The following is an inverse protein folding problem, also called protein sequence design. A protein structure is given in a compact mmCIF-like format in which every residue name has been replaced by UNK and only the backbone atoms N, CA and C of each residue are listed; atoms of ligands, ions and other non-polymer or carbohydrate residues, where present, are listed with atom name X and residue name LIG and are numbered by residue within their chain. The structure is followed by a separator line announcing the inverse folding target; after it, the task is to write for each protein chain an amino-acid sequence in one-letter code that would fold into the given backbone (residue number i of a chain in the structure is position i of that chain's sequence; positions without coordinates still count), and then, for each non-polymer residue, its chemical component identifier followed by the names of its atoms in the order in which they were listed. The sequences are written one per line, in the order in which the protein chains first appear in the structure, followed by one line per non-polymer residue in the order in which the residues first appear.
data_IF_863814201480
#
_entry.id   IF_863814201480
#
_cell.length_a   1.000
_cell.length_b   1.000
_cell.length_c   1.000
_cell.angle_alpha   90.00
_cell.angle_beta   90.00
_cell.angle_gamma   90.00
#
_symmetry.space_group_name_H-M   'P 1'
#
loop_
_entity.id
_entity.type
_entity.pdbx_description
1 polymer ?
#
# COMPACT_ATOMS: atom_id res chain seq x y z
N UNK A 1 11.17 12.54 -15.17
CA UNK A 1 10.16 13.24 -14.68
C UNK A 1 9.06 12.05 -14.21
N UNK A 2 8.83 10.91 -14.74
CA UNK A 2 7.75 10.01 -14.61
C UNK A 2 7.91 9.38 -12.87
N UNK A 3 8.94 9.11 -11.94
CA UNK A 3 9.33 8.47 -10.86
C UNK A 3 8.70 9.71 -9.44
N UNK A 4 8.93 10.98 -10.02
CA UNK A 4 8.37 11.93 -8.99
C UNK A 4 6.73 11.52 -8.74
N UNK A 5 6.35 11.47 -10.07
CA UNK A 5 4.85 11.16 -10.15
C UNK A 5 4.49 9.68 -9.42
N UNK A 6 4.71 8.73 -9.68
CA UNK A 6 4.55 7.33 -8.82
C UNK A 6 4.81 7.55 -7.50
N UNK A 7 5.52 8.35 -6.56
CA UNK A 7 5.96 8.60 -5.85
C UNK A 7 4.56 9.49 -5.00
N UNK A 8 4.60 10.13 -5.76
CA UNK A 8 3.41 11.34 -5.38
C UNK A 8 2.37 10.51 -5.23
N UNK A 9 1.75 9.51 -6.02
CA UNK A 9 0.20 8.96 -6.47
C UNK A 9 0.59 7.66 -4.96
N UNK A 10 1.76 6.99 -4.63
CA UNK A 10 1.88 6.40 -3.52
C UNK A 10 1.84 6.85 -2.44
N UNK A 11 2.28 7.78 -2.27
CA UNK A 11 1.87 8.78 -0.97
C UNK A 11 0.67 9.38 -0.71
N UNK A 12 -0.25 9.78 -1.23
CA UNK A 12 -2.10 10.04 -1.58
C UNK A 12 -2.90 8.78 -1.29
N UNK A 13 -2.29 7.50 -1.93
CA UNK A 13 -2.79 6.48 -1.33
C UNK A 13 -2.53 5.51 -0.22
N UNK A 14 -1.35 5.91 0.42
CA UNK A 14 -1.21 5.81 1.74
C UNK A 14 -1.79 6.95 2.72
N UNK A 15 -1.88 8.04 2.30
CA UNK A 15 -3.03 9.02 3.05
C UNK A 15 -4.26 8.58 3.26
N UNK A 16 -5.13 8.55 1.87
CA UNK A 16 -6.25 7.65 1.63
C UNK A 16 -6.56 6.75 2.56
N UNK A 17 -5.54 5.41 2.35
CA UNK A 17 -5.60 4.38 2.89
C UNK A 17 -5.79 4.90 5.14
N UNK A 18 -4.93 5.80 5.52
CA UNK A 18 -4.93 5.89 6.93
C UNK A 18 -6.04 6.91 6.78
N UNK A 19 -6.68 7.67 6.25
CA UNK A 19 -7.79 8.30 6.26
C UNK A 19 -9.08 7.59 6.18
N UNK A 20 -9.06 6.41 5.91
CA UNK A 20 -10.31 5.35 5.53
C UNK A 20 -10.33 5.08 7.00
N UNK A 21 -9.09 4.51 7.11
CA UNK A 21 -9.05 3.30 8.81
C UNK A 21 -9.42 4.46 9.75
N UNK A 22 -9.19 6.01 9.82
CA UNK A 22 -9.39 7.33 10.91
C UNK A 22 -11.08 7.25 10.74
N UNK A 23 -11.78 7.03 9.85
CA UNK A 23 -13.04 7.08 9.28
C UNK A 23 -14.07 5.94 9.76
N UNK A 24 -13.55 5.30 9.82
CA UNK A 24 -13.99 3.56 10.60
C UNK A 24 -13.92 3.97 11.70
N UNK A 25 -12.81 3.86 12.47
CA UNK A 25 -12.65 4.28 13.90
C UNK A 25 -13.55 5.14 14.12
N UNK A 26 -13.58 6.39 13.71
CA UNK A 26 -14.16 6.90 14.27
C UNK A 26 -16.28 6.90 14.01
N UNK A 27 -16.51 5.82 13.04
CA UNK A 27 -18.13 5.47 13.01
C UNK A 27 -17.87 4.64 13.77
N UNK A 28 -17.41 3.65 14.51
CA UNK A 28 -17.24 2.34 15.21
C UNK A 28 -17.72 3.00 16.80
N UNK A 29 -16.65 4.12 17.19
CA UNK A 29 -17.04 5.08 18.05
C UNK A 29 -18.31 5.42 18.31
N UNK A 30 -19.12 6.27 17.47
CA UNK A 30 -19.98 6.52 17.36
C UNK A 30 -21.38 5.24 17.40
N UNK A 31 -20.62 4.51 16.78
CA UNK A 31 -21.62 3.11 16.73
C UNK A 31 -21.98 2.58 18.39
N UNK A 32 -20.73 2.44 18.75
CA UNK A 32 -20.50 2.14 20.60
C UNK A 32 -21.48 2.93 21.24
N UNK A 33 -21.26 4.03 21.22
CA UNK A 33 -21.96 5.32 21.69
C UNK A 33 -23.54 5.28 21.44
N UNK A 34 -23.99 5.25 20.15
CA UNK A 34 -25.31 5.10 19.89
C UNK A 34 -25.93 3.60 20.53
N UNK A 35 -24.94 2.60 20.50
CA UNK A 35 -26.03 1.50 21.20
C UNK A 35 -25.93 1.56 22.68
N UNK A 36 -24.86 1.95 23.54
CA UNK A 36 -24.95 2.36 24.66
C UNK A 36 -26.36 3.43 25.12
N UNK A 37 -27.07 4.57 24.25
CA UNK A 37 -27.81 5.38 24.56
C UNK A 37 -28.93 4.26 24.16
N UNK A 38 -29.16 3.48 23.25
CA UNK A 38 -30.50 2.20 22.87
C UNK A 38 -30.45 1.87 24.24
N UNK A 39 -29.37 1.14 25.12
CA UNK A 39 -29.54 0.11 25.40
C UNK A 39 -29.94 1.27 26.78
N UNK A 40 -29.30 2.54 27.23
CA UNK A 40 -30.32 2.93 28.32
C UNK A 40 -31.42 3.36 28.36
N UNK A 41 -32.05 3.67 26.81
CA UNK A 41 -33.04 4.04 26.88
C UNK A 41 -33.95 3.04 27.01
N UNK A 42 -33.27 1.52 26.68
CA UNK A 42 -34.71 -0.02 27.08
C UNK A 42 -35.10 0.11 27.78
N UNK A 43 -33.60 0.31 29.23
CA UNK A 43 -33.51 0.01 30.70
C UNK A 43 -34.70 0.93 31.09
N UNK A 44 -34.53 2.43 30.52
CA UNK A 44 -35.79 3.43 31.14
C UNK A 44 -37.05 2.70 30.84
N UNK A 45 -37.28 2.37 29.46
CA UNK A 45 -38.62 1.49 29.21
C UNK A 45 -39.13 0.17 30.28
N UNK A 46 -38.29 -0.29 30.21
CA UNK A 46 -37.99 -1.84 31.37
C UNK A 46 -38.53 -1.18 32.74
N UNK A 47 -37.57 -0.34 33.39
CA UNK A 47 -37.88 -0.06 34.94
C UNK A 47 -39.44 0.91 35.09
N UNK A 48 -39.49 1.90 33.76
CA UNK A 48 -40.82 2.28 34.05
C UNK A 48 -42.06 1.46 33.76
N UNK A 49 -41.67 0.55 32.99
CA UNK A 49 -42.85 -0.58 32.93
C UNK A 49 -43.49 -1.03 33.91
N UNK A 50 -42.61 -1.59 34.99
CA UNK A 50 -42.09 -1.94 36.81
C UNK A 50 -43.29 -0.60 37.45
N UNK A 51 -43.40 0.04 36.94
CA UNK A 51 -43.94 1.41 37.73
C UNK A 51 -45.55 1.23 38.14
N UNK A 52 -45.85 1.01 39.09
CA UNK A 52 -47.69 1.26 38.95
C UNK A 52 -47.99 2.68 39.07
N UNK A 53 -49.23 2.61 38.27
CA UNK A 53 -49.50 4.00 37.95
C UNK A 53 -49.01 5.03 37.02
N UNK A 54 -48.57 4.42 36.13
CA UNK A 54 -48.03 5.43 34.22
C UNK A 54 -49.07 5.64 34.14
N UNK A 55 -48.85 6.78 33.28
CA UNK A 55 -49.67 7.19 32.18
C UNK A 55 -49.60 6.66 30.90
N UNK A 56 -50.04 6.56 29.61
CA UNK A 56 -50.00 6.03 28.66
C UNK A 56 -48.83 6.62 27.71
N UNK A 57 -49.26 8.21 28.42
CA UNK A 57 -48.24 9.25 27.36
C UNK A 57 -47.05 9.05 27.41
N UNK A 58 -46.61 8.70 29.09
CA UNK A 58 -45.10 8.64 29.35
C UNK A 58 -44.45 7.28 28.44
N UNK A 59 -45.49 6.30 28.59
CA UNK A 59 -45.58 5.05 27.75
C UNK A 59 -45.08 5.01 26.49
N UNK A 60 -45.77 6.07 26.13
CA UNK A 60 -45.72 6.44 24.38
C UNK A 60 -44.32 7.11 24.53
N UNK A 61 -44.10 7.69 25.07
CA UNK A 61 -42.81 8.59 24.81
C UNK A 61 -41.79 7.76 24.94
N UNK A 62 -41.61 7.15 26.17
CA UNK A 62 -40.51 6.10 26.01
C UNK A 62 -40.08 5.34 24.68
N UNK A 63 -41.07 4.52 24.61
CA UNK A 63 -41.28 3.92 23.27
C UNK A 63 -40.63 4.73 21.98
N UNK A 64 -41.18 5.68 22.00
CA UNK A 64 -40.70 6.69 20.43
C UNK A 64 -39.21 7.52 20.71
N UNK A 65 -38.92 7.39 22.23
CA UNK A 65 -37.18 7.64 22.46
C UNK A 65 -36.51 6.38 22.12
N UNK A 66 -37.39 5.14 22.48
CA UNK A 66 -36.06 3.59 22.18
C UNK A 66 -36.84 3.76 20.85
N UNK A 67 -37.26 3.60 20.22
CA UNK A 67 -37.59 3.84 18.38
C UNK A 67 -36.53 4.86 17.33
N UNK A 68 -36.17 5.84 18.38
CA UNK A 68 -35.24 6.58 17.37
C UNK A 68 -34.27 6.38 17.76
N UNK A 69 -33.67 5.64 19.50
CA UNK A 69 -31.99 5.62 19.49
C UNK A 69 -32.08 4.26 18.36
N UNK A 70 -33.12 3.25 18.06
CA UNK A 70 -32.95 2.32 17.19
C UNK A 70 -32.42 2.61 15.79
N UNK A 71 -33.34 3.43 15.25
CA UNK A 71 -32.92 3.95 14.35
C UNK A 71 -31.55 4.42 14.00
N UNK A 72 -31.27 5.53 15.03
CA UNK A 72 -29.47 6.00 15.26
C UNK A 72 -28.79 5.22 15.33
N UNK A 73 -28.59 4.09 15.89
CA UNK A 73 -28.17 2.78 15.38
C UNK A 73 -27.95 1.96 14.15
N UNK A 74 -29.69 1.72 13.47
CA UNK A 74 -28.98 1.25 12.13
C UNK A 74 -28.79 2.36 11.08
N UNK A 75 -28.88 3.64 11.70
CA UNK A 75 -28.16 4.38 10.77
C UNK A 75 -26.61 4.59 10.69
N UNK A 76 -25.97 4.23 11.91
CA UNK A 76 -24.66 4.25 12.50
C UNK A 76 -23.69 2.77 11.86
N UNK A 77 -24.84 1.94 11.75
CA UNK A 77 -24.20 0.48 11.46
C UNK A 77 -24.03 0.70 9.76
N UNK A 78 -24.92 0.91 9.16
CA UNK A 78 -24.69 1.50 7.22
C UNK A 78 -23.52 2.12 7.24
N UNK A 79 -23.17 3.27 8.15
CA UNK A 79 -21.78 3.82 8.10
C UNK A 79 -20.85 2.95 8.09
N UNK A 80 -20.76 2.38 8.98
CA UNK A 80 -19.87 1.49 9.74
C UNK A 80 -19.44 0.41 8.35
N UNK A 81 -20.48 -0.19 7.60
CA UNK A 81 -20.62 -0.97 6.44
C UNK A 81 -19.80 -0.36 5.55
N UNK A 82 -20.61 1.09 5.23
CA UNK A 82 -20.12 1.52 4.23
C UNK A 82 -18.07 2.28 4.48
N UNK A 83 -17.82 2.40 5.47
CA UNK A 83 -16.44 2.88 6.08
C UNK A 83 -15.74 1.41 5.38
N UNK A 84 -16.37 0.45 6.29
CA UNK A 84 -15.38 -1.18 5.62
C UNK A 84 -15.37 -1.67 4.31
N UNK A 85 -16.54 -0.84 3.35
CA UNK A 85 -16.80 -1.32 2.23
C UNK A 85 -15.31 -0.29 1.30
N UNK A 86 -15.54 1.28 2.24
CA UNK A 86 -14.12 1.69 1.43
C UNK A 86 -13.03 1.18 1.38
N UNK A 87 -12.78 0.90 2.50
CA UNK A 87 -11.44 -0.12 3.51
C UNK A 87 -11.13 -0.88 2.17
N UNK A 88 -12.13 -1.63 2.03
CA UNK A 88 -11.67 -3.11 1.17
C UNK A 88 -11.56 -2.61 -0.36
N UNK A 89 -12.63 -1.88 -0.26
CA UNK A 89 -11.75 -0.73 -2.08
C UNK A 89 -10.48 -0.35 -2.02
N UNK A 90 -10.26 0.83 -1.02
CA UNK A 90 -8.66 1.08 -0.94
C UNK A 90 -7.82 0.18 -1.07
N UNK A 91 -8.01 -1.23 -0.24
CA UNK A 91 -6.96 -1.85 -0.16
C UNK A 91 -6.95 -2.86 -1.45
N UNK A 92 -7.76 -3.01 -2.11
CA UNK A 92 -7.67 -3.76 -3.99
C UNK A 92 -7.09 -2.34 -4.55
N UNK A 93 -7.05 -1.24 -4.27
CA UNK A 93 -6.40 -0.19 -5.22
C UNK A 93 -4.94 -0.46 -4.87
N UNK A 94 -4.68 -0.30 -3.73
CA UNK A 94 -3.19 -0.13 -3.02
C UNK A 94 -2.49 -1.72 -3.51
N UNK A 95 -3.04 -2.86 -3.29
CA UNK A 95 -2.32 -4.09 -3.78
C UNK A 95 -2.21 -4.09 -5.57
N UNK A 96 -2.98 -3.28 -5.98
CA UNK A 96 -2.98 -3.03 -7.80
C UNK A 96 -2.03 -2.64 -7.96
N UNK A 97 -2.09 -1.15 -7.54
CA UNK A 97 -0.35 -0.66 -7.36
C UNK A 97 0.59 -1.16 -7.27
N UNK A 98 0.99 -1.63 -6.12
CA UNK A 98 2.24 -2.71 -5.32
C UNK A 98 2.56 -3.65 -6.82
N UNK A 99 1.55 -4.24 -7.14
CA UNK A 99 1.44 -5.41 -8.27
C UNK A 99 2.05 -4.70 -9.73
N UNK A 100 1.17 -3.68 -10.30
CA UNK A 100 1.66 -2.80 -11.52
C UNK A 100 3.16 -2.70 -10.97
N UNK A 101 3.47 -1.63 -10.49
CA UNK A 101 4.90 -0.92 -9.74
C UNK A 101 5.86 -2.62 -9.78
N UNK A 102 5.70 -3.69 -9.15
CA UNK A 102 6.54 -4.93 -9.06
C UNK A 102 6.62 -5.41 -10.47
N UNK A 103 5.85 -5.40 -11.19
CA UNK A 103 5.64 -5.93 -12.34
C UNK A 103 6.60 -5.04 -13.48
N UNK A 104 6.20 -3.74 -13.39
CA UNK A 104 7.51 -2.85 -13.89
C UNK A 104 9.22 -2.75 -13.84
N UNK A 105 9.28 -2.89 -12.29
CA UNK A 105 10.79 -2.84 -11.94
C UNK A 105 11.42 -3.74 -12.74
N UNK A 106 11.47 -5.22 -12.59
CA UNK A 106 12.13 -6.03 -13.67
C UNK A 106 12.04 -5.79 -14.85
N UNK A 107 10.87 -5.60 -15.72
CA UNK A 107 11.08 -4.84 -16.72
C UNK A 107 11.93 -3.82 -17.38
N UNK A 108 12.04 -2.62 -15.91
CA UNK A 108 12.95 -1.66 -16.43
C UNK A 108 14.49 -1.60 -15.87
N UNK A 109 14.49 -2.65 -14.99
CA UNK A 109 16.22 -3.49 -14.56
C UNK A 109 16.31 -3.83 -15.91
N UNK A 110 15.74 -5.22 -16.58
CA UNK A 110 16.14 -5.96 -17.84
C UNK A 110 16.36 -4.83 -19.31
N UNK A 111 15.44 -3.36 -19.44
CA UNK A 111 16.27 -2.81 -20.23
C UNK A 111 17.45 -1.97 -20.10
N UNK A 112 17.40 -1.45 -18.93
CA UNK A 112 19.03 -1.34 -18.79
C UNK A 112 20.08 -2.07 -18.66
N UNK A 113 19.83 -3.53 -18.09
CA UNK A 113 20.93 -4.37 -18.38
C UNK A 113 20.73 -4.42 -20.25
N UNK A 114 19.83 -4.47 -20.90
CA UNK A 114 19.98 -4.38 -22.91
C UNK A 114 20.56 -3.15 -23.25
N UNK A 115 20.52 -2.14 -22.38
CA UNK A 115 21.18 -0.51 -22.93
C UNK A 115 22.41 -0.49 -22.31
N UNK A 116 22.69 -1.43 -21.55
CA UNK A 116 24.39 -1.23 -21.00
C UNK A 116 25.27 -2.42 -21.42
N UNK A 117 24.74 -3.46 -22.33
CA UNK A 117 25.11 -4.24 -22.48
C UNK A 117 25.50 -4.27 -24.15
N UNK A 118 24.88 -3.08 -24.63
CA UNK A 118 24.92 -2.57 -26.10
C UNK A 118 26.31 -1.88 -26.13
N UNK A 119 26.99 -1.32 -25.09
CA UNK A 119 28.14 -0.42 -24.72
C UNK A 119 29.39 -1.42 -24.54
N UNK A 120 29.36 -2.73 -24.53
CA UNK A 120 30.90 -3.11 -24.55
C UNK A 120 30.94 -4.18 -25.66
N UNK A 121 30.97 -3.71 -27.28
CA UNK A 121 31.60 -4.36 -28.07
C UNK A 121 32.54 -3.57 -28.41
N UNK A 122 33.77 -2.47 -27.58
CA UNK A 122 34.74 -2.02 -28.19
C UNK A 122 35.69 -2.77 -27.95
N UNK A 123 36.20 -3.54 -29.35
CA UNK A 123 37.50 -3.83 -29.54
C UNK A 123 38.76 -4.26 -28.46
N UNK A 124 38.72 -5.76 -28.40
CA UNK A 124 40.20 -6.67 -28.22
C UNK A 124 40.54 -6.49 -29.98
N UNK A 125 40.87 -5.60 -30.23
CA UNK A 125 42.16 -5.37 -31.24
C UNK A 125 43.54 -5.45 -30.87
N UNK A 126 44.75 -7.00 -30.92
CA UNK A 126 45.91 -7.04 -30.94
C UNK A 126 46.19 -5.86 -31.49
N UNK A 127 47.09 -5.19 -31.27
CA UNK A 127 48.18 -3.86 -31.39
C UNK A 127 49.48 -4.87 -30.50
N UNK A 128 50.57 -5.82 -31.49
CA UNK A 128 51.89 -5.49 -31.26
C UNK A 128 52.09 -3.91 -30.92
N UNK A 129 52.99 -3.49 -29.64
CA UNK A 129 53.87 -2.91 -29.87
C UNK A 129 55.42 -2.84 -29.18
N UNK A 130 56.40 -2.79 -30.25
CA UNK A 130 57.46 -3.16 -30.92
C UNK A 130 58.11 -1.93 -29.84
N UNK A 131 58.88 -2.24 -28.65
CA UNK A 131 59.63 -1.12 -28.44
C UNK A 131 61.11 -2.61 -27.93
N UNK A 132 62.14 -2.36 -28.39
CA UNK A 132 63.34 -2.70 -28.14
C UNK A 132 63.93 -2.39 -26.93
N UNK A 133 64.77 -2.86 -26.04
CA UNK A 133 65.67 -2.96 -25.34
C UNK A 133 66.95 -4.44 -25.25
N UNK A 134 67.62 -3.67 -25.86
CA UNK A 134 69.27 -5.12 -25.59
C UNK A 134 69.53 -4.97 -24.34
N UNK A 135 69.88 -6.05 -23.61
CA UNK A 135 71.54 -6.50 -24.30
C UNK A 135 71.94 -7.88 -23.70
N UNK A 136 73.29 -8.53 -24.48
CA UNK A 136 74.01 -8.90 -24.32
C UNK A 136 73.63 -10.52 -24.87
N UNK A 137 74.94 -11.33 -25.55
CA UNK A 137 75.64 -12.13 -25.30
C UNK A 137 75.87 -12.97 -26.46
N UNK A 138 77.21 -12.66 -27.12
CA UNK A 138 78.04 -13.54 -28.29
C UNK A 138 78.43 -14.97 -28.18
N UNK A 139 77.56 -16.26 -28.69
CA UNK A 139 78.18 -17.11 -28.52
C UNK A 139 77.67 -17.61 -29.40
N UNK A 140 78.81 -18.73 -30.37
CA UNK A 140 78.79 -19.69 -31.13
C UNK A 140 78.62 -19.38 -32.63
N UNK A 141 79.65 -19.30 -33.45
CA UNK A 141 79.95 -20.72 -34.11
C UNK A 141 79.12 -21.63 -34.73
N UNK A 142 78.94 -21.88 -35.83
CA UNK A 142 80.02 -22.47 -36.81
C UNK A 142 79.34 -23.01 -38.30
N UNK A 143 80.04 -22.49 -39.40
CA UNK A 143 79.71 -22.47 -40.90
C UNK A 143 79.77 -23.80 -40.99
N UNK A 144 78.56 -24.38 -41.75
CA UNK A 144 78.57 -25.46 -42.22
C UNK A 144 79.45 -25.46 -43.96
N UNK A 145 80.39 -26.29 -44.51
CA UNK A 145 81.06 -26.62 -45.64
C UNK A 145 79.65 -27.07 -46.47
N UNK A 146 80.11 -26.32 -47.82
CA UNK A 146 79.51 -27.22 -49.06
C UNK A 146 80.81 -27.94 -49.52
N UNK A 147 80.11 -28.95 -50.51
CA UNK A 147 81.24 -29.83 -51.09
C UNK A 147 81.32 -31.55 -50.25
#
# INVERSE_FOLDING_TARGET
MAATSTSAVRADLADAVAASRTAREAAERELRLSVALRARAGEALERTARRPGLDETERARLRAEYAAADAVVAQRRAAVDKALEFERAAAVVARAFETEAASASPLAAALLELVGSRGVSRGRAARASVRRTTPAVRLGGTRPRTA
#
